data_IF_204101375624
#
_entry.id   IF_204101375624
#
_cell.length_a   1.000
_cell.length_b   1.000
_cell.length_c   1.000
_cell.angle_alpha   90.00
_cell.angle_beta   90.00
_cell.angle_gamma   90.00
#
_symmetry.space_group_name_H-M   'P 1'
#
loop_
_entity.id
_entity.type
_entity.pdbx_description
1 polymer ?
#
# COMPACT_ATOMS: atom_id res chain seq x y z
N UNK A 1 43.40 -39.40 -79.24
CA UNK A 1 43.28 -38.92 -77.44
C UNK A 1 42.44 -37.88 -77.06
N UNK A 2 41.59 -37.76 -75.93
CA UNK A 2 40.52 -37.00 -75.34
C UNK A 2 40.99 -36.58 -74.32
N UNK A 3 40.21 -35.27 -73.41
CA UNK A 3 40.92 -35.09 -72.06
C UNK A 3 39.32 -35.54 -71.40
N UNK A 4 39.67 -35.34 -69.94
CA UNK A 4 39.21 -35.31 -68.68
C UNK A 4 38.61 -34.11 -68.85
N UNK A 5 37.15 -34.28 -68.31
CA UNK A 5 36.65 -32.78 -68.04
C UNK A 5 36.58 -31.74 -66.68
N UNK A 6 37.07 -33.09 -66.07
CA UNK A 6 37.48 -31.87 -64.62
C UNK A 6 39.14 -31.59 -64.34
N UNK A 7 40.15 -32.26 -64.48
CA UNK A 7 41.19 -32.39 -64.34
C UNK A 7 42.32 -32.38 -65.51
N UNK A 8 41.48 -32.24 -67.05
CA UNK A 8 41.81 -31.97 -68.17
C UNK A 8 42.84 -33.20 -68.13
N UNK A 9 43.26 -34.50 -67.98
CA UNK A 9 43.85 -35.34 -68.07
C UNK A 9 43.53 -36.35 -69.69
N UNK A 10 45.26 -36.94 -69.97
CA UNK A 10 45.16 -37.30 -71.61
C UNK A 10 44.29 -38.59 -70.69
N UNK A 11 43.63 -38.95 -71.91
CA UNK A 11 42.90 -40.38 -72.09
C UNK A 11 43.24 -41.09 -73.82
N UNK A 12 43.81 -41.93 -74.00
CA UNK A 12 43.53 -42.96 -75.26
C UNK A 12 42.38 -42.99 -75.86
N UNK A 13 41.97 -43.27 -77.00
CA UNK A 13 40.82 -43.24 -77.75
C UNK A 13 40.92 -44.59 -77.68
N UNK A 14 40.09 -45.35 -78.43
CA UNK A 14 40.14 -47.01 -78.23
C UNK A 14 41.07 -47.82 -79.76
N UNK A 15 41.39 -46.79 -80.15
CA UNK A 15 42.54 -47.13 -81.29
C UNK A 15 44.28 -46.12 -81.06
N UNK A 16 44.11 -45.54 -80.64
CA UNK A 16 45.56 -44.79 -79.44
C UNK A 16 46.14 -45.86 -79.18
N UNK A 17 47.70 -45.66 -79.64
CA UNK A 17 48.79 -46.47 -78.57
C UNK A 17 48.69 -45.89 -77.63
N UNK A 18 49.13 -46.83 -75.94
CA UNK A 18 49.21 -46.23 -74.89
C UNK A 18 50.88 -45.70 -74.54
N UNK A 19 50.93 -44.21 -73.92
CA UNK A 19 52.06 -43.45 -74.07
C UNK A 19 52.39 -43.47 -72.72
N UNK A 20 53.26 -43.93 -72.28
CA UNK A 20 53.85 -43.94 -71.00
C UNK A 20 54.45 -42.11 -70.06
N UNK A 21 54.57 -41.51 -71.26
CA UNK A 21 54.48 -40.08 -71.06
C UNK A 21 53.41 -38.85 -70.41
N UNK A 22 52.44 -39.42 -71.47
CA UNK A 22 50.95 -39.39 -70.94
C UNK A 22 50.83 -39.48 -69.53
N UNK A 23 50.78 -40.96 -69.46
CA UNK A 23 50.26 -40.93 -67.42
C UNK A 23 51.34 -40.53 -66.41
N UNK A 24 52.56 -40.10 -66.59
CA UNK A 24 53.49 -39.67 -65.83
C UNK A 24 52.71 -38.07 -66.02
N UNK A 25 52.24 -37.48 -66.81
CA UNK A 25 52.00 -36.06 -67.23
C UNK A 25 50.46 -35.76 -66.46
N UNK A 26 49.99 -36.72 -66.52
CA UNK A 26 48.43 -36.82 -65.75
C UNK A 26 48.96 -37.27 -64.22
N UNK A 27 49.91 -37.67 -63.58
CA UNK A 27 49.57 -38.07 -62.58
C UNK A 27 50.44 -36.54 -61.58
N UNK A 28 51.45 -35.90 -62.40
CA UNK A 28 51.48 -34.12 -61.76
C UNK A 28 50.43 -33.53 -61.74
N UNK A 29 49.45 -33.59 -62.69
CA UNK A 29 48.27 -32.59 -62.83
C UNK A 29 47.49 -33.21 -61.61
N UNK A 30 47.22 -34.85 -61.49
CA UNK A 30 46.34 -34.76 -60.00
C UNK A 30 47.40 -34.27 -58.70
N UNK A 31 47.90 -35.03 -58.57
CA UNK A 31 48.82 -34.23 -57.36
C UNK A 31 48.62 -32.91 -57.29
N UNK A 32 49.16 -32.10 -58.29
CA UNK A 32 49.12 -30.63 -58.12
C UNK A 32 47.39 -30.04 -57.96
N UNK A 33 46.72 -30.58 -58.22
CA UNK A 33 45.05 -30.74 -58.26
C UNK A 33 44.02 -30.74 -56.92
N UNK A 34 44.67 -32.19 -56.78
CA UNK A 34 44.12 -33.12 -55.40
C UNK A 34 44.16 -32.33 -54.64
N UNK A 35 45.67 -31.78 -54.00
CA UNK A 35 45.97 -31.08 -53.18
C UNK A 35 45.18 -30.19 -52.33
N UNK A 36 44.63 -28.86 -53.41
CA UNK A 36 43.70 -28.21 -53.11
C UNK A 36 42.15 -28.50 -52.96
N UNK A 37 42.13 -29.37 -52.80
CA UNK A 37 40.68 -30.06 -52.32
C UNK A 37 40.97 -30.34 -50.58
N UNK A 38 39.59 -29.66 -49.84
CA UNK A 38 39.78 -29.45 -48.71
C UNK A 38 39.39 -31.21 -47.80
N UNK A 39 39.99 -31.87 -47.51
CA UNK A 39 39.93 -33.29 -47.06
C UNK A 39 39.06 -33.26 -45.46
N UNK A 40 38.43 -34.49 -45.04
CA UNK A 40 37.29 -34.72 -44.03
C UNK A 40 37.61 -34.40 -42.47
N UNK A 41 39.19 -33.98 -42.88
CA UNK A 41 40.30 -34.02 -41.51
C UNK A 41 41.02 -32.66 -42.09
N UNK A 42 41.12 -32.26 -43.02
CA UNK A 42 41.95 -31.38 -43.91
C UNK A 42 41.97 -29.84 -42.95
N UNK A 43 43.32 -29.17 -43.35
CA UNK A 43 43.19 -27.46 -42.76
C UNK A 43 41.95 -26.71 -43.79
N UNK A 44 41.58 -25.66 -43.03
CA UNK A 44 40.65 -25.28 -43.57
C UNK A 44 40.98 -23.71 -43.32
N UNK A 45 42.09 -23.54 -42.57
CA UNK A 45 42.22 -22.20 -42.00
C UNK A 45 42.32 -20.71 -43.37
N UNK A 46 42.44 -21.47 -44.69
CA UNK A 46 42.74 -20.72 -45.59
C UNK A 46 41.38 -20.96 -46.34
N UNK A 47 40.17 -21.81 -46.33
CA UNK A 47 39.13 -21.81 -47.00
C UNK A 47 38.17 -20.49 -46.70
N UNK A 48 38.13 -19.58 -48.05
CA UNK A 48 36.89 -18.40 -48.25
C UNK A 48 36.17 -18.80 -49.14
N UNK A 49 34.43 -18.85 -48.18
CA UNK A 49 33.19 -18.89 -48.35
C UNK A 49 32.31 -17.43 -48.88
N UNK A 50 31.92 -17.89 -49.47
CA UNK A 50 31.14 -16.16 -50.02
C UNK A 50 29.48 -16.50 -49.67
N UNK A 51 29.02 -15.86 -48.47
CA UNK A 51 27.42 -16.03 -48.19
C UNK A 51 26.78 -14.81 -48.03
N UNK A 52 25.22 -14.88 -47.80
CA UNK A 52 24.58 -13.76 -47.93
C UNK A 52 23.84 -14.27 -46.27
N UNK A 53 23.43 -13.11 -45.87
CA UNK A 53 22.89 -13.44 -44.82
C UNK A 53 21.25 -13.92 -45.35
N UNK A 54 21.08 -14.72 -43.73
CA UNK A 54 19.21 -15.55 -44.25
C UNK A 54 18.14 -14.57 -44.25
N UNK A 55 17.26 -14.98 -44.85
CA UNK A 55 15.91 -14.07 -44.43
C UNK A 55 15.05 -14.03 -43.16
N UNK A 56 15.15 -15.29 -42.32
CA UNK A 56 14.73 -15.74 -41.62
C UNK A 56 15.53 -16.96 -40.33
N UNK A 57 15.04 -16.40 -38.88
CA UNK A 57 15.93 -17.67 -38.17
C UNK A 57 15.68 -19.06 -38.52
N UNK A 58 15.95 -19.87 -38.88
CA UNK A 58 15.87 -21.19 -38.86
C UNK A 58 17.11 -22.24 -38.56
N UNK A 59 16.64 -23.23 -38.37
CA UNK A 59 17.28 -24.32 -37.61
C UNK A 59 18.32 -24.64 -38.92
N UNK A 60 19.80 -25.33 -38.35
CA UNK A 60 20.48 -25.64 -39.26
C UNK A 60 20.16 -27.61 -40.03
N UNK A 61 20.15 -27.92 -41.33
CA UNK A 61 19.79 -29.05 -41.61
C UNK A 61 21.13 -30.23 -42.14
N UNK A 62 21.34 -30.89 -42.07
CA UNK A 62 22.36 -31.69 -42.60
C UNK A 62 22.07 -32.06 -43.69
N UNK A 63 23.47 -31.71 -44.63
CA UNK A 63 23.69 -31.78 -46.34
C UNK A 63 23.38 -30.48 -46.57
N UNK A 64 22.82 -29.61 -46.01
CA UNK A 64 22.91 -28.10 -46.75
C UNK A 64 24.12 -27.13 -47.03
N UNK A 65 24.52 -26.61 -47.79
CA UNK A 65 25.29 -25.78 -48.75
C UNK A 65 26.28 -25.57 -47.44
N UNK A 66 27.20 -25.42 -46.85
CA UNK A 66 27.74 -24.33 -46.36
C UNK A 66 27.93 -22.73 -46.31
N UNK A 67 27.73 -22.46 -47.20
CA UNK A 67 27.35 -20.97 -47.14
C UNK A 67 25.92 -20.72 -46.91
N UNK A 68 24.77 -21.68 -47.07
CA UNK A 68 23.41 -21.36 -46.08
C UNK A 68 23.40 -21.56 -45.10
N UNK A 69 24.48 -22.30 -44.19
CA UNK A 69 24.59 -22.13 -42.71
C UNK A 69 25.37 -21.32 -42.07
N UNK A 70 26.27 -20.81 -43.15
CA UNK A 70 26.92 -19.07 -42.66
C UNK A 70 26.03 -18.18 -42.31
N UNK A 71 25.36 -17.90 -43.60
CA UNK A 71 23.75 -17.41 -43.64
C UNK A 71 22.72 -17.26 -42.62
N UNK A 72 22.84 -18.54 -42.33
CA UNK A 72 21.91 -18.63 -41.35
C UNK A 72 22.24 -18.14 -39.68
N UNK A 73 23.65 -18.73 -39.67
CA UNK A 73 24.58 -18.65 -38.20
C UNK A 73 24.56 -16.75 -38.22
N UNK A 74 24.70 -16.24 -39.55
CA UNK A 74 25.14 -14.96 -39.42
C UNK A 74 23.60 -13.97 -38.84
N UNK A 75 22.48 -14.60 -39.78
CA UNK A 75 20.86 -13.46 -39.16
C UNK A 75 21.17 -14.21 -37.53
N UNK A 76 21.15 -15.10 -37.12
CA UNK A 76 20.98 -15.68 -35.60
C UNK A 76 22.39 -13.92 -35.08
N UNK A 77 23.31 -14.32 -35.15
CA UNK A 77 23.99 -12.90 -34.44
C UNK A 77 23.19 -11.97 -34.98
N UNK A 78 22.90 -11.41 -36.36
CA UNK A 78 22.31 -9.72 -36.09
C UNK A 78 20.89 -9.90 -35.33
N UNK A 79 20.24 -10.79 -34.96
CA UNK A 79 18.85 -10.41 -34.77
C UNK A 79 19.55 -10.68 -32.83
N UNK A 80 20.44 -11.30 -32.57
CA UNK A 80 20.30 -11.38 -31.08
C UNK A 80 21.79 -9.96 -30.68
N UNK A 81 22.15 -9.65 -31.68
CA UNK A 81 23.17 -8.77 -31.45
C UNK A 81 23.06 -7.98 -29.87
N UNK A 82 21.93 -7.08 -30.12
CA UNK A 82 21.86 -6.25 -28.89
C UNK A 82 21.76 -6.77 -27.55
N UNK A 83 20.53 -7.89 -27.55
CA UNK A 83 20.92 -8.36 -26.20
C UNK A 83 21.82 -8.89 -26.17
N UNK A 84 22.81 -9.93 -26.90
CA UNK A 84 23.71 -10.91 -26.44
C UNK A 84 24.73 -10.17 -26.06
N UNK A 85 25.13 -8.69 -26.45
CA UNK A 85 26.41 -8.23 -26.50
C UNK A 85 26.01 -6.92 -25.30
N UNK A 86 25.07 -6.31 -25.40
CA UNK A 86 25.08 -5.23 -24.56
C UNK A 86 24.32 -5.47 -23.24
N UNK A 87 23.76 -6.59 -23.28
CA UNK A 87 22.89 -7.27 -22.19
C UNK A 87 22.20 -6.14 -21.08
N UNK A 88 21.69 -5.07 -21.59
CA UNK A 88 21.09 -3.82 -20.92
C UNK A 88 19.53 -4.21 -21.05
N UNK A 89 18.75 -4.09 -19.92
CA UNK A 89 17.22 -4.31 -19.51
C UNK A 89 16.54 -3.30 -21.33
N UNK A 90 17.33 -2.46 -21.56
CA UNK A 90 16.61 -1.16 -22.54
C UNK A 90 17.11 -2.17 -24.23
N UNK A 91 17.56 -3.26 -24.15
CA UNK A 91 17.65 -3.93 -25.20
C UNK A 91 16.43 -4.77 -25.30
N UNK A 92 15.64 -4.91 -24.56
CA UNK A 92 14.11 -6.03 -24.50
C UNK A 92 12.89 -4.70 -25.16
N UNK A 93 12.62 -5.43 -26.36
CA UNK A 93 11.31 -5.03 -26.62
C UNK A 93 9.67 -5.97 -25.33
N UNK A 94 9.11 -5.12 -25.78
CA UNK A 94 7.68 -5.82 -25.06
C UNK A 94 7.86 -6.09 -23.76
N UNK A 95 8.59 -5.26 -22.90
CA UNK A 95 8.72 -5.13 -21.99
C UNK A 95 7.48 -4.82 -21.13
N UNK A 96 6.92 -5.70 -19.53
CA UNK A 96 6.02 -5.53 -19.10
C UNK A 96 6.18 -4.30 -18.75
N UNK A 97 4.85 -2.81 -18.85
CA UNK A 97 4.75 -2.04 -18.05
C UNK A 97 4.24 -1.53 -16.77
N UNK A 98 5.05 -1.17 -16.01
CA UNK A 98 4.76 -1.12 -14.56
C UNK A 98 3.31 -0.52 -14.72
N UNK A 99 2.25 -0.52 -14.32
CA UNK A 99 0.86 0.42 -14.80
C UNK A 99 0.73 1.35 -14.06
N UNK A 100 0.59 2.69 -14.69
CA UNK A 100 0.44 3.81 -13.67
C UNK A 100 -0.07 4.06 -12.68
N UNK A 101 0.33 3.94 -11.41
CA UNK A 101 -0.09 4.10 -10.23
C UNK A 101 -0.26 2.33 -9.24
N UNK A 102 0.68 1.95 -9.95
CA UNK A 102 1.31 0.73 -8.84
C UNK A 102 2.25 1.28 -8.28
N UNK A 103 1.73 0.74 -6.88
CA UNK A 103 1.91 1.16 -5.60
C UNK A 103 3.29 1.58 -5.29
N UNK A 104 4.11 1.72 -5.68
CA UNK A 104 5.43 1.87 -5.98
C UNK A 104 6.15 3.58 -6.36
N UNK A 105 5.16 3.69 -6.80
CA UNK A 105 5.51 5.53 -7.12
C UNK A 105 5.80 6.13 -6.43
N UNK A 106 7.73 6.54 -5.66
CA UNK A 106 7.45 7.36 -4.91
C UNK A 106 6.88 8.90 -4.65
N UNK A 107 6.79 9.37 -5.68
CA UNK A 107 5.51 10.59 -5.99
C UNK A 107 4.26 10.78 -5.82
N UNK A 108 4.06 9.32 -5.57
CA UNK A 108 2.50 9.25 -5.15
C UNK A 108 2.23 9.08 -3.91
N UNK A 109 3.57 9.21 -3.24
CA UNK A 109 3.40 8.28 -1.17
C UNK A 109 3.63 9.84 -1.05
N UNK A 110 2.53 10.39 0.15
CA UNK A 110 2.34 11.81 0.88
C UNK A 110 2.69 11.19 2.37
N UNK A 111 4.25 11.74 2.81
CA UNK A 111 4.90 11.67 4.18
C UNK A 111 4.40 12.01 5.28
N UNK A 112 3.79 13.06 4.74
CA UNK A 112 2.88 14.00 6.10
C UNK A 112 1.77 14.64 6.53
N UNK A 113 1.27 14.84 7.10
CA UNK A 113 -0.24 15.16 7.38
C UNK A 113 -0.65 16.52 6.90
N UNK A 114 -0.19 17.51 6.52
CA UNK A 114 -0.84 18.81 5.89
C UNK A 114 -0.69 18.49 4.72
N UNK A 115 -0.05 17.64 3.73
CA UNK A 115 -0.11 17.28 2.57
C UNK A 115 -1.59 16.31 2.15
N UNK A 116 -1.12 15.37 2.91
CA UNK A 116 -2.36 14.74 3.14
C UNK A 116 -3.45 15.70 3.04
N UNK A 117 -4.04 15.79 4.09
CA UNK A 117 -5.34 16.86 3.96
C UNK A 117 -5.35 17.93 2.96
N UNK A 118 -4.14 18.82 2.31
CA UNK A 118 -4.36 19.46 1.20
C UNK A 118 -4.61 18.64 0.05
N UNK A 119 -4.29 17.35 -0.38
CA UNK A 119 -4.61 16.40 -1.13
C UNK A 119 -6.40 15.79 -1.95
N UNK A 120 -6.11 16.34 -3.06
CA UNK A 120 -7.49 16.15 -3.76
C UNK A 120 -7.40 15.52 -5.30
N UNK A 121 -6.04 14.67 -5.07
CA UNK A 121 -5.69 14.16 -6.27
C UNK A 121 -6.10 12.37 -6.14
N UNK A 122 -6.70 11.66 -6.95
CA UNK A 122 -6.76 10.36 -7.21
C UNK A 122 -5.43 9.88 -7.36
N UNK A 123 -5.43 8.41 -6.62
CA UNK A 123 -4.05 7.63 -7.11
C UNK A 123 -2.85 8.09 -6.01
N UNK A 124 -3.44 9.03 -5.12
CA UNK A 124 -2.04 8.82 -4.09
C UNK A 124 -2.84 8.38 -3.25
N UNK A 125 -0.97 7.64 -2.06
CA UNK A 125 -1.44 7.10 -0.51
C UNK A 125 -0.63 7.47 0.35
N UNK A 126 -1.05 7.52 1.77
CA UNK A 126 -0.55 7.88 2.93
C UNK A 126 0.45 7.05 3.10
N UNK A 127 1.95 8.04 3.03
CA UNK A 127 3.07 7.12 3.69
C UNK A 127 3.20 6.79 4.98
N UNK A 128 4.06 6.25 5.58
CA UNK A 128 4.17 5.11 6.55
C UNK A 128 4.50 6.05 7.92
N UNK A 129 4.87 7.73 7.51
CA UNK A 129 5.31 8.15 8.38
C UNK A 129 4.35 9.47 8.72
N UNK A 130 3.67 9.79 8.32
CA UNK A 130 2.44 10.41 8.11
C UNK A 130 1.40 9.26 8.85
N UNK A 131 1.12 8.04 8.63
CA UNK A 131 0.55 6.93 9.57
C UNK A 131 0.96 7.09 10.98
N UNK A 132 2.17 6.92 11.10
CA UNK A 132 3.13 6.84 12.39
C UNK A 132 2.64 8.16 13.33
N UNK A 133 3.02 9.38 12.93
CA UNK A 133 2.33 10.69 13.34
C UNK A 133 0.69 10.93 13.46
N UNK A 134 0.00 10.39 12.68
CA UNK A 134 -1.69 10.49 13.29
C UNK A 134 -1.38 8.93 13.92
N UNK A 135 -0.57 8.16 14.14
CA UNK A 135 -0.77 7.26 15.34
C UNK A 135 -0.72 7.78 16.68
N UNK A 136 0.57 8.56 16.35
CA UNK A 136 1.26 9.51 17.72
C UNK A 136 0.25 10.69 18.36
N UNK A 137 -0.42 10.93 17.60
CA UNK A 137 -1.79 12.42 17.35
C UNK A 137 -3.05 11.92 18.33
N UNK A 138 -3.15 10.61 17.86
CA UNK A 138 -4.06 9.49 18.37
C UNK A 138 -3.97 9.38 19.69
N UNK A 139 -2.27 8.80 20.08
CA UNK A 139 -2.40 9.02 21.78
C UNK A 139 -2.88 6.93 22.18
N UNK A 140 -3.50 6.36 21.05
CA UNK A 140 -4.01 5.09 21.70
C UNK A 140 -5.48 5.16 21.74
N UNK A 141 -5.99 6.48 21.38
CA UNK A 141 -7.84 6.96 21.29
C UNK A 141 -7.85 6.11 20.09
N UNK A 142 -9.58 5.47 20.52
CA UNK A 142 -10.24 4.61 18.88
C UNK A 142 -11.51 5.88 18.72
N UNK A 143 -11.76 5.85 18.05
CA UNK A 143 -13.37 6.65 17.15
C UNK A 143 -13.93 5.56 16.95
N UNK A 144 -15.32 5.86 17.23
CA UNK A 144 -16.45 4.73 16.60
C UNK A 144 -17.73 5.65 16.56
N UNK A 145 -18.52 5.40 15.79
CA UNK A 145 -19.90 6.19 16.02
C UNK A 145 -21.04 4.73 15.25
N UNK A 146 -22.24 5.09 16.41
CA UNK A 146 -23.01 4.09 16.45
C UNK A 146 -24.27 5.15 15.89
N UNK A 147 -25.75 4.05 16.56
CA UNK A 147 -26.93 4.95 16.35
C UNK A 147 -27.23 6.08 17.34
N UNK A 148 -26.64 5.94 18.41
CA UNK A 148 -26.77 7.03 19.32
C UNK A 148 -25.32 8.00 19.54
N UNK A 149 -24.64 8.18 18.85
CA UNK A 149 -23.70 9.11 18.49
C UNK A 149 -22.09 9.06 18.69
N UNK A 150 -21.34 9.84 18.59
CA UNK A 150 -20.08 9.51 18.19
C UNK A 150 -19.30 9.46 19.83
N UNK A 151 -17.94 8.90 19.65
CA UNK A 151 -17.73 8.14 20.68
C UNK A 151 -15.76 7.90 21.01
N UNK A 152 -15.19 8.09 21.65
CA UNK A 152 -13.77 7.99 21.78
C UNK A 152 -13.88 6.75 22.77
N UNK A 153 -13.01 6.01 23.07
CA UNK A 153 -12.63 4.77 23.99
C UNK A 153 -10.80 5.15 23.87
N UNK A 154 -10.10 5.41 25.15
CA UNK A 154 -9.01 5.43 25.83
C UNK A 154 -8.27 3.98 26.69
N UNK A 155 -7.42 3.91 27.42
CA UNK A 155 -7.00 2.43 27.75
C UNK A 155 -7.73 2.79 28.85
N UNK A 156 -8.95 3.05 29.53
CA UNK A 156 -9.94 2.52 30.04
C UNK A 156 -11.20 2.22 29.11
N UNK A 157 -11.30 0.96 29.22
CA UNK A 157 -12.53 0.49 27.69
C UNK A 157 -13.83 1.23 27.88
N UNK A 158 -14.29 1.85 28.79
CA UNK A 158 -15.12 2.35 28.25
C UNK A 158 -15.88 3.59 27.69
N UNK A 159 -16.22 3.25 26.44
CA UNK A 159 -16.77 4.62 25.39
C UNK A 159 -17.22 5.88 26.21
N UNK A 160 -16.58 6.92 25.78
CA UNK A 160 -17.05 8.81 25.95
C UNK A 160 -18.20 9.31 25.19
N UNK A 161 -18.75 9.53 25.26
CA UNK A 161 -20.01 9.99 24.13
C UNK A 161 -19.25 11.43 23.74
N UNK A 162 -18.80 11.69 22.30
CA UNK A 162 -18.04 13.16 22.30
C UNK A 162 -19.29 14.01 21.82
N UNK A 163 -19.06 15.38 22.82
CA UNK A 163 -20.08 16.38 22.27
C UNK A 163 -21.29 16.37 23.14
N UNK A 164 -21.47 15.76 24.12
CA UNK A 164 -22.50 16.10 25.36
C UNK A 164 -21.63 16.88 26.07
N UNK A 165 -22.64 17.87 26.05
CA UNK A 165 -22.34 19.16 27.25
C UNK A 165 -22.62 18.98 28.54
N UNK A 166 -21.63 19.76 29.06
CA UNK A 166 -21.89 19.62 30.87
C UNK A 166 -22.04 21.02 31.79
N UNK A 167 -23.30 21.26 31.99
CA UNK A 167 -23.20 22.41 32.92
C UNK A 167 -23.41 22.24 34.64
N UNK A 168 -23.14 22.88 35.30
CA UNK A 168 -23.44 23.15 36.66
C UNK A 168 -24.00 24.29 36.56
N UNK A 169 -24.87 23.98 37.47
CA UNK A 169 -26.22 25.20 37.93
C UNK A 169 -26.02 25.67 39.42
N UNK A 170 -25.63 26.66 39.40
CA UNK A 170 -25.24 26.65 41.26
C UNK A 170 -26.77 27.35 41.80
N UNK A 171 -26.71 26.36 43.12
CA UNK A 171 -27.89 26.25 43.88
C UNK A 171 -27.54 27.36 45.38
N UNK A 172 -28.25 28.64 44.59
CA UNK A 172 -28.01 29.10 46.33
C UNK A 172 -29.40 29.59 47.07
N UNK A 173 -30.01 28.93 47.16
CA UNK A 173 -31.68 28.72 47.85
C UNK A 173 -31.74 27.67 49.13
N UNK A 174 -32.55 28.57 50.21
CA UNK A 174 -32.76 27.66 51.62
C UNK A 174 -33.86 27.36 51.50
N UNK A 175 -34.83 27.28 50.37
CA UNK A 175 -35.90 25.88 50.22
C UNK A 175 -35.77 25.28 48.54
N UNK A 176 -37.29 24.34 49.07
CA UNK A 176 -37.08 23.76 47.11
C UNK A 176 -37.76 24.21 46.26
N UNK A 177 -36.83 23.82 45.17
CA UNK A 177 -36.81 25.02 43.89
C UNK A 177 -36.93 23.81 42.76
N UNK A 178 -36.78 24.35 41.57
CA UNK A 178 -36.81 23.74 40.09
C UNK A 178 -35.55 24.75 39.05
N UNK A 179 -35.21 23.75 38.64
CA UNK A 179 -34.41 24.27 37.52
C UNK A 179 -34.75 23.91 36.07
N UNK A 180 -34.73 24.86 35.11
CA UNK A 180 -34.77 24.75 33.83
C UNK A 180 -34.23 24.75 32.81
N UNK A 181 -33.54 23.60 32.20
CA UNK A 181 -32.49 23.41 30.88
C UNK A 181 -32.83 22.98 29.96
N UNK A 182 -34.14 23.20 29.50
CA UNK A 182 -34.30 23.45 28.13
C UNK A 182 -33.66 24.56 27.03
N UNK A 183 -33.38 25.46 27.74
CA UNK A 183 -32.20 26.58 27.41
C UNK A 183 -30.95 26.31 26.99
N UNK A 184 -30.59 25.28 27.69
CA UNK A 184 -28.90 25.14 27.77
C UNK A 184 -28.95 24.02 27.16
N UNK A 185 -29.51 23.00 27.05
CA UNK A 185 -29.40 21.22 26.47
C UNK A 185 -30.30 21.40 25.16
N UNK A 186 -29.69 21.45 23.77
CA UNK A 186 -30.86 21.15 22.87
C UNK A 186 -31.61 19.76 22.68
N UNK A 187 -30.95 18.83 23.47
CA UNK A 187 -31.31 17.29 23.42
C UNK A 187 -31.68 16.78 24.80
N UNK A 188 -32.27 18.17 25.72
CA UNK A 188 -33.02 17.88 27.17
C UNK A 188 -33.79 16.96 26.70
N UNK A 189 -34.77 16.48 26.10
CA UNK A 189 -35.80 15.50 25.94
C UNK A 189 -35.24 14.59 26.07
N UNK A 190 -34.07 13.77 26.02
CA UNK A 190 -33.52 12.48 26.17
C UNK A 190 -32.30 12.55 27.36
N UNK A 191 -32.53 14.02 28.14
CA UNK A 191 -31.42 13.80 29.66
C UNK A 191 -32.29 12.29 30.29
N UNK A 192 -31.90 11.92 31.12
CA UNK A 192 -32.38 10.75 31.82
C UNK A 192 -31.51 11.27 33.63
N UNK A 193 -32.71 10.93 34.71
CA UNK A 193 -32.54 10.51 36.11
C UNK A 193 -30.62 9.94 36.07
N UNK A 194 -29.73 9.46 35.28
CA UNK A 194 -28.18 9.16 35.16
C UNK A 194 -27.70 10.49 35.31
N UNK A 195 -28.01 11.64 34.36
CA UNK A 195 -27.54 12.57 33.65
C UNK A 195 -27.39 13.83 34.93
N UNK A 196 -28.38 13.35 35.52
CA UNK A 196 -28.51 14.49 36.98
C UNK A 196 -27.64 14.57 37.84
N UNK A 197 -26.61 14.90 38.33
CA UNK A 197 -26.57 14.55 39.84
C UNK A 197 -26.75 16.38 40.37
N UNK A 198 -26.97 15.98 42.38
CA UNK A 198 -27.13 16.77 43.27
C UNK A 198 -25.93 17.01 44.17
N UNK A 199 -25.54 17.76 44.07
CA UNK A 199 -24.82 18.38 45.51
C UNK A 199 -24.72 19.51 46.63
N UNK A 200 -24.66 19.20 47.40
CA UNK A 200 -24.61 20.65 48.70
C UNK A 200 -23.36 20.40 49.11
N UNK A 201 -22.81 21.88 49.17
CA UNK A 201 -21.30 22.51 49.99
C UNK A 201 -21.77 22.61 51.37
N UNK A 202 -21.66 22.32 52.24
CA UNK A 202 -21.98 21.99 53.87
C UNK A 202 -20.18 22.65 54.19
N UNK A 203 -20.02 24.10 54.04
CA UNK A 203 -18.86 24.62 55.00
C UNK A 203 -19.46 24.20 56.53
N UNK A 204 -18.40 23.03 57.06
CA UNK A 204 -18.24 22.82 58.61
C UNK A 204 -19.39 23.40 59.64
N UNK A 205 -19.76 22.99 60.23
CA UNK A 205 -20.24 22.66 61.59
C UNK A 205 -20.65 21.41 62.29
N UNK A 206 -19.16 20.99 62.64
CA UNK A 206 -19.70 19.75 63.70
C UNK A 206 -20.35 20.42 64.86
N UNK A 207 -21.58 19.71 65.43
CA UNK A 207 -21.95 20.25 66.55
C UNK A 207 -22.88 19.16 67.02
N UNK A 208 -21.77 18.32 68.09
CA UNK A 208 -22.72 16.69 68.70
C UNK A 208 -23.29 17.70 69.81
N UNK A 209 -24.54 18.06 69.10
CA UNK A 209 -26.13 17.80 70.49
C UNK A 209 -25.71 16.18 70.59
N UNK A 210 -25.03 15.62 71.80
CA UNK A 210 -25.73 14.41 72.54
C UNK A 210 -27.29 14.83 73.02
N UNK A 211 -28.31 14.26 72.44
CA UNK A 211 -29.44 14.39 73.22
C UNK A 211 -30.24 13.43 72.27
N UNK A 212 -30.65 12.34 73.08
CA UNK A 212 -31.11 11.11 72.65
C UNK A 212 -31.78 10.61 71.71
N UNK A 213 -32.27 11.59 70.69
CA UNK A 213 -33.34 11.39 69.76
C UNK A 213 -33.24 12.21 68.61
N UNK A 214 -32.26 12.74 68.23
CA UNK A 214 -31.84 13.37 66.31
C UNK A 214 -30.67 13.37 66.18
N UNK A 215 -30.14 12.91 65.19
CA UNK A 215 -28.99 13.62 63.85
C UNK A 215 -29.89 14.66 63.45
N UNK A 216 -29.12 15.99 62.96
CA UNK A 216 -29.77 16.36 62.19
C UNK A 216 -28.47 16.05 60.64
N UNK A 217 -29.20 16.37 59.78
CA UNK A 217 -28.64 15.90 58.57
C UNK A 217 -29.12 17.42 57.55
N UNK A 218 -28.54 17.85 56.72
CA UNK A 218 -28.62 18.21 55.62
C UNK A 218 -28.23 17.43 54.48
N UNK A 219 -29.23 17.40 52.93
CA UNK A 219 -29.03 16.66 52.46
C UNK A 219 -30.20 16.99 50.85
N UNK A 220 -29.86 16.73 49.61
CA UNK A 220 -30.22 17.53 48.42
C UNK A 220 -30.87 16.00 47.93
N UNK A 221 -31.91 16.21 46.93
CA UNK A 221 -32.33 15.38 46.40
C UNK A 221 -32.95 15.61 44.93
N UNK A 222 -32.74 15.02 43.92
CA UNK A 222 -34.06 15.34 42.45
C UNK A 222 -34.85 14.33 42.91
N UNK A 223 -36.06 14.76 43.23
CA UNK A 223 -37.02 14.43 42.90
C UNK A 223 -37.95 13.64 41.83
N UNK A 224 -37.29 15.10 40.60
CA UNK A 224 -38.33 14.53 39.06
C UNK A 224 -37.63 15.02 38.18
N UNK A 225 -37.68 14.49 37.05
CA UNK A 225 -37.33 15.41 35.68
C UNK A 225 -38.15 15.54 35.15
N UNK A 226 -38.56 16.29 34.26
CA UNK A 226 -39.63 16.04 33.50
C UNK A 226 -39.45 16.50 32.13
N UNK A 227 -38.86 15.30 31.37
CA UNK A 227 -38.36 15.23 29.78
C UNK A 227 -39.22 16.73 28.74
N UNK A 228 -40.18 16.43 28.63
CA UNK A 228 -41.37 17.40 27.82
C UNK A 228 -40.78 18.92 27.99
N UNK A 229 -40.56 19.11 29.34
CA UNK A 229 -40.23 20.58 29.68
C UNK A 229 -38.76 20.97 29.88
N UNK A 230 -37.91 20.05 30.10
CA UNK A 230 -36.71 20.01 30.75
C UNK A 230 -36.54 20.77 32.26
N UNK A 231 -37.56 20.56 32.79
CA UNK A 231 -37.72 21.43 34.02
C UNK A 231 -37.45 20.04 34.99
N UNK A 232 -36.38 20.48 35.67
CA UNK A 232 -35.61 19.59 37.22
C UNK A 232 -36.03 19.86 38.34
N UNK A 233 -36.99 19.24 39.09
CA UNK A 233 -37.49 19.27 40.39
C UNK A 233 -36.59 18.81 41.63
N UNK A 234 -36.29 19.37 42.67
CA UNK A 234 -35.33 19.34 43.68
C UNK A 234 -35.96 20.13 44.92
N UNK A 235 -35.83 19.10 46.09
CA UNK A 235 -35.56 19.42 47.52
C UNK A 235 -34.66 19.67 48.41
N UNK A 236 -34.52 20.15 49.23
CA UNK A 236 -33.58 20.65 50.47
C UNK A 236 -34.11 20.30 51.15
N UNK A 237 -33.20 19.55 52.19
CA UNK A 237 -33.83 18.92 53.40
C UNK A 237 -32.58 19.28 54.95
N UNK A 238 -33.93 19.60 55.68
CA UNK A 238 -33.15 19.53 56.89
C UNK A 238 -33.57 19.40 57.87
N UNK A 239 -33.09 18.71 58.60
CA UNK A 239 -33.50 18.54 60.38
C UNK A 239 -32.67 18.80 61.67
N UNK A 240 -33.29 19.19 62.50
CA UNK A 240 -33.12 20.43 63.86
C UNK A 240 -33.46 21.75 63.45
N UNK A 241 -32.45 22.99 64.53
CA UNK A 241 -32.55 23.76 64.55
C UNK A 241 -31.69 24.68 63.77
N UNK A 242 -31.68 24.47 62.85
CA UNK A 242 -30.95 24.78 61.69
C UNK A 242 -32.00 26.29 61.03
N UNK A 243 -31.92 27.22 61.54
CA UNK A 243 -32.39 28.22 61.63
C UNK A 243 -31.59 28.95 60.51
N UNK A 244 -32.03 29.27 59.31
CA UNK A 244 -31.56 30.13 58.18
C UNK A 244 -29.78 30.02 57.69
N UNK A 245 -29.22 29.30 57.47
CA UNK A 245 -28.43 28.99 56.66
C UNK A 245 -28.64 28.78 55.12
N UNK A 246 -28.26 29.66 54.60
CA UNK A 246 -28.02 29.66 52.82
C UNK A 246 -27.16 28.06 52.73
N UNK A 247 -28.15 27.15 52.40
CA UNK A 247 -27.28 26.13 51.37
C UNK A 247 -27.01 26.26 50.17
N UNK A 248 -25.61 25.99 49.97
CA UNK A 248 -24.68 26.78 48.95
C UNK A 248 -25.00 24.93 48.48
N UNK A 249 -25.33 24.75 47.14
CA UNK A 249 -24.75 23.55 46.21
C UNK A 249 -24.89 24.10 44.91
N UNK A 250 -24.75 22.90 43.73
CA UNK A 250 -24.96 23.07 42.49
C UNK A 250 -25.59 21.49 42.37
N UNK A 251 -26.18 21.56 41.09
CA UNK A 251 -26.65 20.55 40.06
C UNK A 251 -26.04 20.48 38.77
N UNK A 252 -25.41 19.19 38.82
CA UNK A 252 -24.66 19.09 37.32
C UNK A 252 -25.32 18.04 36.58
N UNK A 253 -25.70 18.80 35.22
CA UNK A 253 -26.38 18.34 34.25
C UNK A 253 -25.58 17.47 33.03
N UNK A 254 -25.24 16.40 32.79
CA UNK A 254 -24.69 15.68 31.39
C UNK A 254 -25.70 16.13 30.45
N UNK A 255 -25.26 16.47 29.43
CA UNK A 255 -25.64 15.98 27.92
C UNK A 255 -25.93 14.38 27.70
N UNK A 256 -27.23 13.97 27.01
CA UNK A 256 -27.23 12.93 26.41
C UNK A 256 -26.25 12.39 25.19
#
# INVERSE_FOLDING_TARGET
>A
MQLTPNFRLMKPDGTDPVNVQDLNDNMDVLDAEVVKKLDKTGDASNVVNKFTQAGSRTNLLSGEKLSVSFGKIMKWFVDLKDVAFSGRYSDLTDRPTIPAGGIADKSKIIDNLDDIAANTQTGYIAGALAVKELNQNLGGLSFYEDETGKYVIGADSVPKKLGSDVKVYAITQTTNGSLNISSDFADYANITADNINIGITGGWTEHTYTSATGHTYVYAQIVSYDPATGVITYKLYSNGNVGAYQLNGYIIVHGS
#
